data_IF_780347059084
#
_entry.id   IF_780347059084
#
_cell.length_a   1.000
_cell.length_b   1.000
_cell.length_c   1.000
_cell.angle_alpha   90.00
_cell.angle_beta   90.00
_cell.angle_gamma   90.00
#
_symmetry.space_group_name_H-M   'P 1'
#
loop_
_entity.id
_entity.type
_entity.pdbx_description
1 polymer ?
#
# COMPACT_ATOMS: atom_id res chain seq x y z
N UNK A 1 -4.70 33.87 -5.64
CA UNK A 1 -3.84 33.79 -4.30
C UNK A 1 -4.00 32.38 -4.04
N UNK A 2 -3.17 31.27 -4.12
CA UNK A 2 -3.19 30.22 -3.69
C UNK A 2 -2.84 30.00 -2.14
N UNK A 3 -3.68 28.54 -1.31
CA UNK A 3 -2.92 28.26 -0.18
C UNK A 3 -1.71 27.46 -0.38
N UNK A 4 -0.73 27.97 0.76
CA UNK A 4 0.62 27.33 0.26
C UNK A 4 0.36 25.58 0.86
N UNK A 5 1.41 24.63 0.32
CA UNK A 5 0.65 23.48 0.54
C UNK A 5 2.27 22.84 1.32
N UNK A 6 2.33 22.51 2.29
CA UNK A 6 3.53 22.00 3.10
C UNK A 6 3.74 20.68 2.96
N UNK A 7 5.38 20.27 3.29
CA UNK A 7 5.89 19.03 3.27
C UNK A 7 6.28 18.86 4.78
N UNK A 8 6.74 17.75 5.44
CA UNK A 8 7.19 17.93 6.25
C UNK A 8 7.66 16.20 6.40
N UNK A 9 8.57 15.58 6.79
CA UNK A 9 9.53 14.86 6.94
C UNK A 9 9.94 14.11 8.15
N UNK A 10 9.44 12.90 8.16
CA UNK A 10 9.89 12.30 9.94
C UNK A 10 10.36 10.93 9.47
N UNK A 11 11.32 10.08 10.33
CA UNK A 11 12.06 8.96 10.48
C UNK A 11 11.46 8.23 11.40
N UNK A 12 11.05 7.24 11.60
CA UNK A 12 10.98 6.14 12.81
C UNK A 12 11.32 5.38 13.04
N UNK A 13 12.36 5.19 13.74
CA UNK A 13 13.17 4.40 14.77
C UNK A 13 12.48 3.70 15.59
N UNK A 14 12.06 2.47 15.66
CA UNK A 14 11.69 1.42 16.66
C UNK A 14 12.49 1.63 18.19
N UNK A 15 12.16 2.55 18.76
CA UNK A 15 12.95 2.17 20.55
C UNK A 15 11.46 0.82 20.87
N UNK A 16 11.96 -0.13 21.54
CA UNK A 16 11.78 -1.20 22.20
C UNK A 16 11.83 -0.39 23.88
N UNK A 17 10.81 -0.52 24.26
CA UNK A 17 10.83 -0.68 26.22
C UNK A 17 10.29 -2.16 26.37
N UNK A 18 11.06 -2.61 27.10
CA UNK A 18 10.45 -3.69 27.47
C UNK A 18 8.79 -3.46 29.00
N UNK A 19 8.52 -4.88 28.61
CA UNK A 19 7.54 -5.34 29.59
C UNK A 19 7.83 -5.37 31.20
N UNK A 20 7.41 -4.61 32.26
CA UNK A 20 7.67 -5.01 33.65
C UNK A 20 6.21 -5.32 34.01
N UNK A 21 6.28 -6.47 34.98
CA UNK A 21 4.87 -7.29 35.30
C UNK A 21 4.81 -6.14 36.58
N UNK A 22 4.20 -6.39 37.41
CA UNK A 22 3.74 -6.27 39.06
C UNK A 22 2.40 -7.00 39.44
N UNK A 23 2.27 -7.43 40.26
CA UNK A 23 1.26 -8.37 40.84
C UNK A 23 0.44 -7.61 41.31
N UNK A 24 -0.86 -8.39 41.98
CA UNK A 24 -1.79 -7.80 42.90
C UNK A 24 -1.48 -7.73 44.30
N UNK A 25 -2.36 -7.37 45.03
CA UNK A 25 -3.13 -8.40 45.76
C UNK A 25 -4.62 -7.71 45.84
N UNK A 26 -5.36 -8.64 46.44
CA UNK A 26 -6.64 -8.84 46.97
C UNK A 26 -6.92 -8.59 48.42
N UNK A 27 -8.07 -7.79 48.70
CA UNK A 27 -8.76 -7.48 49.83
C UNK A 27 -10.36 -7.43 50.05
N UNK A 28 -11.03 -8.67 51.06
CA UNK A 28 -12.13 -8.80 51.33
C UNK A 28 -13.26 -8.02 51.50
N UNK A 29 -14.48 -8.12 51.67
CA UNK A 29 -15.60 -7.39 52.35
C UNK A 29 -16.62 -7.89 51.84
N UNK A 30 -17.34 -8.99 52.60
CA UNK A 30 -18.73 -9.60 52.93
C UNK A 30 -19.65 -7.84 52.92
N UNK A 31 -21.07 -7.85 52.53
CA UNK A 31 -22.11 -7.74 53.30
C UNK A 31 -23.35 -7.82 52.32
N UNK A 32 -24.20 -8.40 52.68
CA UNK A 32 -25.81 -8.44 52.27
C UNK A 32 -26.75 -7.54 52.07
N UNK A 33 -27.64 -6.87 51.26
CA UNK A 33 -28.96 -6.14 51.92
C UNK A 33 -30.05 -6.27 50.69
N UNK A 34 -31.09 -6.45 50.90
CA UNK A 34 -32.31 -6.44 50.04
C UNK A 34 -32.38 -4.65 50.66
N UNK A 35 -33.42 -3.96 49.65
CA UNK A 35 -34.83 -3.57 49.88
C UNK A 35 -34.98 -2.42 48.81
N UNK A 36 -36.02 -2.64 47.79
CA UNK A 36 -36.95 -1.12 47.39
C UNK A 36 -37.76 -1.11 48.27
N UNK A 37 -38.50 -0.13 47.76
CA UNK A 37 -39.60 0.24 46.88
C UNK A 37 -39.84 1.48 46.09
N UNK A 38 -39.90 1.52 45.22
CA UNK A 38 -41.22 2.38 44.33
C UNK A 38 -40.56 3.91 44.61
N UNK A 39 -41.08 4.36 42.86
CA UNK A 39 -41.89 5.20 42.45
C UNK A 39 -41.68 6.93 42.93
N UNK A 40 -41.39 8.03 42.24
CA UNK A 40 -41.45 8.92 42.01
C UNK A 40 -40.98 9.66 40.57
N UNK A 41 -42.18 10.31 39.72
CA UNK A 41 -42.28 10.98 38.32
C UNK A 41 -40.97 12.49 38.72
N UNK A 42 -40.59 12.81 37.87
CA UNK A 42 -39.93 13.89 37.63
C UNK A 42 -39.03 13.95 36.40
N UNK A 43 -40.25 14.28 35.43
CA UNK A 43 -39.76 14.49 33.73
C UNK A 43 -38.61 16.12 34.01
N UNK A 44 -37.70 15.72 33.74
CA UNK A 44 -36.50 17.10 33.16
C UNK A 44 -35.53 16.21 31.74
N UNK A 45 -35.84 17.18 30.87
CA UNK A 45 -36.25 17.17 29.66
C UNK A 45 -34.36 17.36 29.17
N UNK A 46 -33.89 16.03 29.13
CA UNK A 46 -32.39 16.55 28.59
C UNK A 46 -32.46 17.28 27.34
N UNK A 47 -31.89 17.93 27.04
CA UNK A 47 -31.73 18.91 25.50
C UNK A 47 -31.36 17.79 24.86
N UNK A 48 -31.41 18.51 23.61
CA UNK A 48 -31.48 17.47 22.07
C UNK A 48 -30.18 18.22 21.23
N UNK A 49 -29.05 17.83 22.46
CA UNK A 49 -27.52 18.39 21.82
C UNK A 49 -27.05 17.07 21.66
N UNK A 50 -27.41 15.92 22.42
CA UNK A 50 -26.18 14.59 22.42
C UNK A 50 -26.48 14.07 21.28
N UNK A 51 -27.13 14.52 20.06
CA UNK A 51 -27.71 13.81 19.01
C UNK A 51 -26.43 13.91 17.53
N UNK A 52 -25.71 14.59 17.61
CA UNK A 52 -24.86 16.01 16.69
C UNK A 52 -23.73 14.91 16.40
N UNK A 53 -23.22 13.93 16.80
CA UNK A 53 -21.81 13.35 16.84
C UNK A 53 -22.16 11.70 15.93
N UNK A 54 -22.46 11.70 14.70
CA UNK A 54 -21.71 10.69 14.36
C UNK A 54 -23.18 10.73 12.38
N UNK A 55 -22.91 12.28 12.05
CA UNK A 55 -22.86 11.92 10.36
C UNK A 55 -21.85 11.64 9.80
N UNK A 56 -21.47 9.91 9.93
CA UNK A 56 -20.98 9.82 8.95
C UNK A 56 -20.41 10.60 7.42
N UNK A 57 -19.61 10.79 6.74
CA UNK A 57 -19.74 12.17 6.11
C UNK A 57 -20.19 11.05 4.77
N UNK A 58 -21.40 11.08 4.25
CA UNK A 58 -21.77 9.93 2.77
C UNK A 58 -21.21 10.89 1.31
N UNK A 59 -19.93 10.10 1.75
CA UNK A 59 -19.07 10.15 0.66
C UNK A 59 -20.05 10.57 -0.67
N UNK A 60 -18.95 10.98 -1.87
CA UNK A 60 -19.66 11.07 -3.28
C UNK A 60 -19.89 9.63 -3.83
N UNK A 61 -20.92 9.53 -4.78
CA UNK A 61 -21.84 8.08 -4.84
C UNK A 61 -20.85 8.25 -6.33
N UNK A 62 -19.40 7.87 -6.52
CA UNK A 62 -19.22 7.29 -7.74
C UNK A 62 -19.75 6.42 -8.48
N UNK A 63 -20.47 7.02 -9.44
CA UNK A 63 -21.20 5.42 -10.65
C UNK A 63 -20.17 4.63 -10.82
N UNK A 64 -20.02 3.70 -10.86
CA UNK A 64 -19.41 2.08 -10.91
C UNK A 64 -19.94 1.62 -12.16
N UNK A 65 -21.03 2.08 -12.90
CA UNK A 65 -21.82 1.58 -13.81
C UNK A 65 -20.82 1.04 -15.22
N UNK A 66 -20.04 2.20 -15.36
CA UNK A 66 -18.86 1.61 -16.76
C UNK A 66 -18.05 1.02 -16.17
N UNK A 67 -17.76 0.17 -14.93
CA UNK A 67 -16.92 -0.43 -14.36
C UNK A 67 -17.15 -1.86 -14.80
N UNK A 68 -16.32 -3.18 -14.98
CA UNK A 68 -16.12 -4.60 -14.63
C UNK A 68 -16.84 -5.13 -13.70
N UNK A 69 -17.74 -5.55 -13.48
CA UNK A 69 -18.73 -6.42 -12.52
C UNK A 69 -17.99 -6.97 -11.75
N UNK A 70 -17.20 -7.96 -11.72
CA UNK A 70 -16.02 -8.35 -11.00
C UNK A 70 -15.37 -8.09 -10.24
N UNK A 71 -14.65 -6.53 -10.85
CA UNK A 71 -13.67 -5.61 -10.21
C UNK A 71 -14.44 -4.79 -9.19
N UNK A 72 -15.99 -4.18 -9.59
CA UNK A 72 -17.05 -3.55 -9.24
C UNK A 72 -16.87 -4.21 -7.73
N UNK A 73 -17.33 -5.98 -7.54
CA UNK A 73 -17.36 -6.54 -6.05
C UNK A 73 -16.13 -6.52 -5.46
N UNK A 74 -15.35 -6.52 -6.08
CA UNK A 74 -13.38 -6.49 -5.49
C UNK A 74 -13.42 -5.65 -4.69
N UNK A 75 -14.25 -4.65 -4.98
CA UNK A 75 -14.16 -2.92 -3.92
C UNK A 75 -14.47 -2.92 -2.25
N UNK A 76 -15.91 -4.31 -2.44
CA UNK A 76 -15.44 -4.62 -0.81
C UNK A 76 -14.76 -4.89 -0.24
N UNK A 77 -14.08 -5.26 -0.70
CA UNK A 77 -12.62 -5.59 0.10
C UNK A 77 -12.72 -5.02 1.13
N UNK A 78 -12.04 -5.83 2.35
CA UNK A 78 -11.45 -5.11 3.16
C UNK A 78 -10.07 -4.75 3.38
N UNK A 79 -9.71 -3.51 3.01
CA UNK A 79 -8.21 -3.69 3.52
C UNK A 79 -7.68 -2.96 4.64
N UNK A 80 -6.52 -3.38 5.10
CA UNK A 80 -6.15 -2.79 6.58
C UNK A 80 -5.47 -1.27 6.62
N UNK A 81 -5.69 -0.82 6.88
CA UNK A 81 -5.53 0.59 7.46
C UNK A 81 -4.61 0.73 8.55
N UNK A 82 -3.77 2.04 8.20
CA UNK A 82 -2.75 2.03 9.08
C UNK A 82 -2.05 3.39 9.17
N UNK A 83 -1.05 3.42 10.14
CA UNK A 83 -0.20 4.96 10.06
C UNK A 83 0.92 4.91 9.62
N UNK A 84 1.54 6.33 9.51
CA UNK A 84 2.89 5.85 8.76
C UNK A 84 3.97 5.38 9.65
N UNK A 85 3.69 4.57 10.81
CA UNK A 85 4.35 3.48 11.44
C UNK A 85 4.33 2.18 10.83
N UNK A 86 3.13 2.17 9.69
CA UNK A 86 2.53 0.42 9.47
C UNK A 86 2.02 0.04 10.51
N UNK A 87 1.59 0.61 11.56
CA UNK A 87 0.88 -0.14 12.78
C UNK A 87 -0.99 0.13 12.08
N UNK A 88 -1.17 -0.89 12.54
CA UNK A 88 -2.92 -0.89 12.09
C UNK A 88 -3.83 -0.21 13.18
N UNK A 89 -4.56 0.86 12.51
CA UNK A 89 -5.41 1.76 13.23
C UNK A 89 -7.09 1.24 12.59
N UNK A 90 -7.32 0.23 11.54
CA UNK A 90 -8.77 -0.63 11.51
C UNK A 90 -8.41 -0.78 10.07
N UNK A 91 -9.57 -0.86 9.30
CA UNK A 91 -10.49 -1.01 8.43
C UNK A 91 -10.92 -0.46 7.51
N UNK A 92 -11.29 -0.65 6.14
CA UNK A 92 -11.85 0.00 4.95
C UNK A 92 -11.84 -0.75 3.67
N UNK A 93 -12.98 -0.55 2.96
CA UNK A 93 -13.34 -0.88 1.58
C UNK A 93 -12.10 -0.63 0.89
N UNK A 94 -11.76 -1.36 -0.02
CA UNK A 94 -10.95 -0.67 -1.10
C UNK A 94 -11.27 0.20 -1.88
N UNK A 95 -12.20 0.11 -2.21
CA UNK A 95 -13.16 1.27 -2.60
C UNK A 95 -12.90 2.91 -1.92
N UNK A 96 -13.21 3.24 -0.79
CA UNK A 96 -12.72 4.20 0.05
C UNK A 96 -11.30 4.35 0.14
N UNK A 97 -10.24 3.22 0.30
CA UNK A 97 -8.69 3.12 0.29
C UNK A 97 -8.42 3.53 -1.19
N UNK A 98 -8.91 3.62 -2.26
CA UNK A 98 -8.21 4.04 -2.96
C UNK A 98 -8.67 5.17 -4.36
N UNK A 99 -9.52 5.54 -3.07
CA UNK A 99 -10.24 6.75 -4.03
C UNK A 99 -9.31 8.60 -3.44
N UNK A 100 -8.92 9.31 -4.30
CA UNK A 100 -8.07 10.08 -4.46
C UNK A 100 -8.91 11.04 -3.43
N UNK A 101 -9.78 11.51 -3.16
CA UNK A 101 -10.63 12.17 -1.94
C UNK A 101 -10.69 11.39 -0.77
N UNK A 102 -10.13 10.78 -0.50
CA UNK A 102 -9.94 9.93 1.06
C UNK A 102 -8.67 9.41 1.19
N UNK A 103 -7.23 9.44 -0.16
CA UNK A 103 -6.10 9.30 0.19
C UNK A 103 -5.53 11.19 -0.12
N UNK A 104 -6.44 11.96 -0.04
CA UNK A 104 -5.86 13.33 -0.06
C UNK A 104 -6.26 14.10 1.78
N UNK A 105 -6.62 12.86 2.46
CA UNK A 105 -6.90 13.55 3.77
C UNK A 105 -6.11 12.85 4.69
N UNK A 106 -5.22 11.43 3.93
CA UNK A 106 -4.07 10.88 4.55
C UNK A 106 -4.84 9.13 4.92
N UNK A 107 -5.58 8.80 4.10
CA UNK A 107 -6.09 7.18 4.23
C UNK A 107 -5.34 6.44 3.70
N UNK A 108 -4.60 5.80 4.55
CA UNK A 108 -3.38 4.81 4.55
C UNK A 108 -3.67 3.04 4.15
N UNK A 109 -3.65 2.25 4.02
CA UNK A 109 -3.14 0.82 3.54
C UNK A 109 -1.89 0.41 3.51
N UNK A 110 -2.37 -0.88 3.89
CA UNK A 110 -1.08 -2.17 3.54
C UNK A 110 -1.10 -2.43 2.38
N UNK A 111 0.05 -2.73 1.83
CA UNK A 111 0.09 -3.42 0.53
C UNK A 111 1.32 -4.07 0.66
N UNK A 112 1.07 -5.24 -0.71
CA UNK A 112 2.23 -5.98 -1.40
C UNK A 112 2.84 -6.12 -2.41
N UNK A 113 4.00 -6.28 -3.44
CA UNK A 113 4.60 -6.35 -4.60
C UNK A 113 5.53 -7.39 -4.27
N UNK A 114 4.51 -8.46 -5.42
CA UNK A 114 5.45 -9.56 -5.40
C UNK A 114 6.79 -9.81 -6.55
N UNK A 115 7.74 -10.07 -6.33
CA UNK A 115 8.83 -10.06 -7.63
C UNK A 115 9.27 -11.82 -7.43
N UNK A 116 8.51 -12.78 -8.69
CA UNK A 116 8.79 -14.16 -8.80
C UNK A 116 9.97 -13.82 -9.99
N UNK A 117 10.97 -15.01 -9.49
CA UNK A 117 11.94 -15.00 -10.91
C UNK A 117 11.96 -16.60 -11.48
N UNK A 118 12.15 -16.94 -12.47
CA UNK A 118 12.36 -18.01 -12.94
C UNK A 118 13.80 -18.77 -12.57
N UNK A 119 14.16 -19.89 -12.38
CA UNK A 119 15.72 -20.63 -12.67
C UNK A 119 16.55 -20.27 -13.50
N UNK A 120 15.95 -19.39 -14.62
CA UNK A 120 17.26 -18.54 -15.05
C UNK A 120 17.12 -16.96 -14.89
N UNK A 121 17.11 -16.64 -13.82
CA UNK A 121 17.14 -15.19 -13.21
C UNK A 121 15.86 -14.33 -14.07
N UNK A 122 14.92 -15.32 -14.73
CA UNK A 122 13.91 -13.78 -15.43
C UNK A 122 12.84 -13.60 -14.67
N UNK A 123 12.75 -12.17 -14.65
CA UNK A 123 11.32 -11.90 -13.83
C UNK A 123 9.99 -11.64 -14.26
N UNK A 124 8.94 -12.73 -13.71
CA UNK A 124 7.92 -12.35 -14.28
C UNK A 124 7.34 -11.15 -14.37
N UNK A 125 6.84 -10.18 -14.89
CA UNK A 125 5.98 -9.11 -15.35
C UNK A 125 4.90 -9.73 -15.95
N UNK A 126 3.95 -8.91 -14.90
CA UNK A 126 2.11 -8.65 -16.09
C UNK A 126 1.95 -7.52 -16.24
N UNK A 127 0.89 -7.44 -17.68
CA UNK A 127 0.12 -6.73 -17.86
C UNK A 127 -1.25 -6.20 -17.09
N UNK A 128 -1.71 -5.39 -16.43
CA UNK A 128 -3.25 -5.57 -15.82
C UNK A 128 -4.12 -5.45 -16.75
N UNK A 129 -5.23 -6.18 -16.51
CA UNK A 129 -5.68 -6.17 -17.53
C UNK A 129 -6.28 -4.48 -18.03
N UNK A 130 -7.29 -4.51 -18.83
CA UNK A 130 -8.33 -3.07 -19.35
C UNK A 130 -9.81 -2.83 -17.79
N UNK A 131 -9.92 -4.13 -17.71
CA UNK A 131 -10.87 -4.02 -16.50
C UNK A 131 -10.17 -3.72 -15.26
N UNK A 132 -9.49 -3.58 -14.76
CA UNK A 132 -8.72 -2.86 -13.67
C UNK A 132 -8.96 -1.38 -13.05
N UNK A 133 -9.70 -1.34 -11.59
CA UNK A 133 -9.77 0.14 -11.73
C UNK A 133 -8.67 1.01 -11.45
N UNK A 134 -7.83 0.88 -10.53
CA UNK A 134 -6.30 1.37 -11.13
C UNK A 134 -5.77 1.07 -12.10
N UNK A 135 -4.89 1.86 -12.77
CA UNK A 135 -3.72 1.63 -13.99
C UNK A 135 -3.52 0.24 -15.09
N UNK A 136 -5.39 0.32 -15.66
CA UNK A 136 -5.89 -0.40 -16.54
C UNK A 136 -4.51 -0.39 -17.58
N UNK A 137 -4.14 -1.75 -17.79
CA UNK A 137 -3.20 -2.05 -19.54
C UNK A 137 -2.04 -1.52 -19.25
N UNK A 138 -1.52 -1.14 -18.07
CA UNK A 138 0.13 -0.96 -17.10
C UNK A 138 0.49 -2.02 -17.14
N UNK A 139 2.37 -2.24 -17.59
CA UNK A 139 3.04 -3.20 -17.14
C UNK A 139 3.66 -3.00 -15.71
N UNK A 140 3.69 -4.15 -14.69
CA UNK A 140 4.14 -4.06 -13.49
C UNK A 140 5.11 -5.42 -13.48
N UNK A 141 5.33 -5.38 -11.64
CA UNK A 141 5.69 -6.68 -11.40
C UNK A 141 4.80 -7.46 -11.15
N UNK A 142 5.11 -9.54 -10.67
CA UNK A 142 4.48 -10.03 -10.75
C UNK A 142 2.97 -10.32 -10.45
N UNK A 143 2.77 -9.86 -9.22
CA UNK A 143 1.36 -9.45 -8.27
C UNK A 143 1.45 -8.32 -7.15
N UNK A 144 0.80 -7.44 -7.44
CA UNK A 144 0.51 -6.16 -5.91
C UNK A 144 -1.27 -6.26 -5.99
N UNK A 145 -1.14 -6.60 -4.25
CA UNK A 145 -2.30 -6.62 -3.57
C UNK A 145 -2.22 -6.12 -2.33
N UNK A 146 -3.35 -6.72 -1.88
CA UNK A 146 -3.47 -6.15 -0.57
C UNK A 146 -4.01 -7.45 0.22
N UNK A 147 -2.96 -7.89 2.00
CA UNK A 147 -3.73 -8.32 2.46
C UNK A 147 -5.35 -7.71 3.64
N UNK A 148 -5.88 -8.12 3.46
CA UNK A 148 -7.66 -8.19 3.66
C UNK A 148 -6.98 -7.73 5.44
N UNK A 149 -7.86 -7.55 5.74
CA UNK A 149 -8.66 -7.50 7.36
C UNK A 149 -9.14 -8.71 7.57
N UNK A 150 -8.49 -9.70 7.72
CA UNK A 150 -9.23 -11.02 8.29
C UNK A 150 -8.24 -11.81 9.20
N UNK A 151 -8.75 -12.88 9.99
CA UNK A 151 -7.63 -12.81 11.16
C UNK A 151 -6.61 -14.05 10.47
N UNK A 152 -6.74 -14.74 9.19
CA UNK A 152 -5.13 -15.05 8.71
C UNK A 152 -4.40 -14.13 8.20
N UNK A 153 -4.56 -13.17 7.39
CA UNK A 153 -4.27 -12.09 6.83
C UNK A 153 -3.67 -11.00 7.92
N UNK A 154 -4.16 -11.07 9.63
CA UNK A 154 -3.82 -10.04 10.19
C UNK A 154 -2.50 -10.20 10.87
N UNK A 155 -2.06 -10.99 11.11
CA UNK A 155 -0.58 -12.15 11.81
C UNK A 155 0.52 -11.12 10.91
N UNK A 156 0.92 -10.58 12.00
CA UNK A 156 1.93 -9.38 11.64
C UNK A 156 3.56 -10.40 11.66
N UNK A 157 3.75 -11.15 12.52
CA UNK A 157 5.08 -11.90 12.77
C UNK A 157 5.72 -12.70 11.51
N UNK A 158 6.97 -12.11 11.36
CA UNK A 158 7.70 -12.58 10.45
C UNK A 158 6.84 -12.41 9.10
N UNK A 159 5.86 -11.06 9.15
CA UNK A 159 5.25 -10.92 7.65
C UNK A 159 3.88 -12.17 7.06
N UNK A 160 4.18 -12.89 8.23
CA UNK A 160 3.19 -13.79 7.42
C UNK A 160 2.10 -14.04 6.96
N UNK A 161 0.77 -12.59 7.40
CA UNK A 161 0.03 -12.37 6.98
C UNK A 161 -0.09 -12.20 5.74
N UNK A 162 0.29 -11.07 5.03
CA UNK A 162 1.31 -10.31 3.95
C UNK A 162 1.55 -11.66 2.92
N UNK A 163 2.37 -12.80 3.32
CA UNK A 163 2.65 -13.96 2.29
C UNK A 163 1.61 -14.51 2.15
N UNK A 164 0.81 -15.47 2.99
CA UNK A 164 -0.88 -15.74 2.89
C UNK A 164 -1.29 -14.92 2.01
N UNK A 165 -1.08 -13.51 1.93
CA UNK A 165 -2.22 -12.43 1.03
C UNK A 165 -1.47 -13.12 -0.65
N UNK A 166 -0.25 -13.01 -0.46
CA UNK A 166 0.48 -13.07 -1.71
C UNK A 166 0.39 -14.34 -2.34
N UNK A 167 0.50 -15.11 -1.97
CA UNK A 167 -0.16 -17.01 -1.99
C UNK A 167 -1.68 -16.74 -2.65
N UNK A 168 -2.26 -16.23 -2.06
CA UNK A 168 -3.41 -16.05 -2.43
C UNK A 168 -3.86 -15.54 -4.22
N UNK A 169 -3.62 -14.25 -3.89
CA UNK A 169 -3.70 -13.18 -4.65
C UNK A 169 -2.15 -13.85 -6.05
N UNK A 170 -1.47 -14.79 -6.01
CA UNK A 170 -0.66 -15.43 -7.44
C UNK A 170 -1.43 -16.29 -7.64
N UNK A 171 -2.12 -17.02 -6.85
CA UNK A 171 -3.11 -18.09 -7.25
C UNK A 171 -4.82 -17.39 -8.35
N UNK A 172 -4.95 -16.27 -7.48
CA UNK A 172 -6.44 -15.58 -8.27
C UNK A 172 -6.02 -14.73 -9.02
N UNK A 173 -4.70 -14.38 -9.78
CA UNK A 173 -4.65 -13.85 -10.70
C UNK A 173 -4.12 -14.41 -11.99
N UNK A 174 -2.42 -15.00 -11.22
CA UNK A 174 -1.87 -15.37 -12.56
C UNK A 174 -2.32 -17.52 -12.55
N UNK A 175 -3.50 -17.55 -11.54
CA UNK A 175 -3.29 -19.09 -11.86
C UNK A 175 -2.54 -19.98 -11.70
N UNK A 176 -1.31 -19.70 -10.09
CA UNK A 176 -0.36 -20.27 -9.65
C UNK A 176 -1.37 -21.11 -8.54
N UNK A 177 -0.97 -22.39 -8.81
CA UNK A 177 -1.27 -23.41 -7.67
C UNK A 177 -0.89 -23.32 -6.05
N UNK A 178 -1.48 -23.14 -5.23
CA UNK A 178 -1.30 -22.80 -4.08
C UNK A 178 0.39 -23.40 -3.52
N UNK A 179 0.61 -24.71 -3.44
CA UNK A 179 1.33 -25.89 -3.59
C UNK A 179 3.11 -25.24 -4.05
N UNK A 180 2.51 -24.63 -5.09
CA UNK A 180 3.66 -23.77 -6.20
C UNK A 180 4.43 -22.66 -5.05
N UNK A 181 3.60 -22.00 -4.59
CA UNK A 181 3.68 -20.42 -3.72
C UNK A 181 3.97 -20.62 -1.87
N UNK A 182 4.25 -21.45 -1.00
CA UNK A 182 4.20 -21.82 0.12
C UNK A 182 4.77 -20.09 0.71
N UNK A 183 4.04 -19.59 1.66
CA UNK A 183 4.40 -18.73 2.10
C UNK A 183 5.94 -18.27 2.44
N UNK A 184 6.16 -19.52 3.20
CA UNK A 184 7.29 -19.95 3.88
C UNK A 184 8.97 -19.44 2.68
N UNK A 185 8.45 -19.81 1.48
CA UNK A 185 9.62 -19.95 0.51
C UNK A 185 9.84 -18.26 0.05
N UNK A 186 8.16 -17.21 0.43
CA UNK A 186 8.32 -15.68 -0.13
C UNK A 186 9.50 -15.04 1.01
N UNK A 187 10.50 -14.59 0.53
CA UNK A 187 11.30 -13.78 1.48
C UNK A 187 10.61 -11.63 1.60
N UNK A 188 10.66 -11.63 2.53
CA UNK A 188 9.60 -10.59 3.36
C UNK A 188 11.90 -9.64 2.53
N UNK A 189 11.65 -8.38 2.24
CA UNK A 189 13.03 -7.67 2.13
C UNK A 189 12.83 -6.37 2.74
N UNK A 190 11.74 -5.80 2.62
CA UNK A 190 11.65 -4.14 2.95
C UNK A 190 10.55 -3.96 3.02
N UNK A 191 10.24 -2.55 3.13
CA UNK A 191 8.87 -1.80 2.90
C UNK A 191 8.97 -0.45 2.22
N UNK A 192 8.13 0.18 1.19
CA UNK A 192 8.37 1.38 0.65
C UNK A 192 6.86 2.08 1.01
N UNK A 193 6.86 3.10 1.30
CA UNK A 193 5.79 4.07 1.81
C UNK A 193 5.58 4.98 0.64
N UNK A 194 4.74 5.13 -0.60
CA UNK A 194 4.18 5.66 -2.10
C UNK A 194 2.79 6.44 -2.26
N UNK A 195 2.62 7.33 -2.84
CA UNK A 195 1.34 7.33 -3.28
C UNK A 195 1.67 8.09 -4.65
N UNK A 196 0.72 7.86 -5.23
CA UNK A 196 0.53 7.70 -7.02
C UNK A 196 -1.47 7.84 -7.35
N UNK A 197 -1.09 8.42 -7.92
CA UNK A 197 -2.91 8.77 -8.97
C UNK A 197 -2.80 8.11 -10.29
N UNK A 198 -3.90 7.48 -10.37
CA UNK A 198 -4.01 6.81 -11.36
C UNK A 198 -4.85 7.59 -12.27
N UNK A 199 -5.97 8.15 -12.05
CA UNK A 199 -7.22 9.29 -12.88
C UNK A 199 -7.10 10.14 -11.92
N UNK A 200 -8.10 11.04 -12.17
CA UNK A 200 -8.85 12.24 -11.35
C UNK A 200 -9.72 11.46 -10.39
N UNK A 201 -10.25 10.30 -10.24
CA UNK A 201 -10.61 9.78 -9.42
C UNK A 201 -10.15 8.91 -8.26
N UNK A 202 -9.28 7.99 -9.28
CA UNK A 202 -8.48 6.31 -8.48
C UNK A 202 -6.85 6.78 -8.01
N UNK A 203 -6.96 6.30 -6.93
CA UNK A 203 -4.81 6.40 -7.00
C UNK A 203 -4.78 5.61 -6.16
N UNK A 204 -3.58 5.30 -5.38
CA UNK A 204 -2.79 4.67 -4.29
C UNK A 204 -2.20 5.33 -3.26
N UNK A 205 -1.98 4.87 -2.02
CA UNK A 205 -1.33 5.41 -1.31
C UNK A 205 -1.30 4.29 -0.10
N UNK A 206 -0.31 4.32 0.00
CA UNK A 206 0.08 2.75 0.56
C UNK A 206 1.89 2.55 1.49
N UNK A 207 1.70 1.98 2.38
CA UNK A 207 3.08 1.01 3.00
C UNK A 207 2.97 -0.33 2.01
N UNK A 208 3.69 -0.65 1.25
CA UNK A 208 3.73 -1.70 0.33
C UNK A 208 5.36 -2.66 0.77
N UNK A 209 4.96 -4.37 1.04
CA UNK A 209 5.89 -5.11 1.36
C UNK A 209 6.22 -5.74 0.38
N UNK A 210 7.58 -5.12 0.31
CA UNK A 210 8.61 -6.01 -0.91
C UNK A 210 9.22 -7.41 -1.06
N UNK A 211 8.33 -8.73 -1.11
CA UNK A 211 8.09 -10.12 -1.05
C UNK A 211 8.88 -10.38 -2.46
N UNK A 212 9.90 -11.07 -2.76
CA UNK A 212 10.54 -12.01 -3.59
C UNK A 212 10.61 -13.35 -3.42
N UNK A 213 10.64 -13.95 -4.36
CA UNK A 213 11.18 -15.56 -4.63
C UNK A 213 11.36 -15.69 -5.75
N UNK A 214 12.31 -17.05 -5.82
CA UNK A 214 12.76 -17.69 -6.68
C UNK A 214 12.32 -19.14 -6.94
N UNK A 215 11.30 -19.59 -8.79
CA UNK A 215 10.77 -20.64 -8.68
C UNK A 215 10.57 -20.96 -9.83
N UNK A 216 10.12 -21.88 -10.76
CA UNK A 216 9.31 -21.96 -11.80
C UNK A 216 8.01 -22.32 -11.40
N UNK A 217 7.15 -21.87 -12.20
CA UNK A 217 5.94 -21.85 -11.48
C UNK A 217 4.66 -21.97 -13.24
N UNK A 218 3.84 -22.69 -12.59
CA UNK A 218 2.62 -23.02 -13.79
C UNK A 218 1.75 -21.40 -13.79
N UNK A 219 1.14 -21.45 -15.11
CA UNK A 219 0.59 -20.08 -15.04
C UNK A 219 -0.14 -20.10 -16.04
N UNK A 220 -1.85 -19.94 -15.56
CA UNK A 220 -3.24 -19.87 -15.89
C UNK A 220 -3.81 -18.70 -15.73
N UNK A 221 -3.12 -17.44 -16.22
CA UNK A 221 -4.01 -16.05 -15.61
C UNK A 221 -5.25 -15.76 -15.95
N UNK A 222 -6.13 -15.18 -14.56
CA UNK A 222 -7.31 -14.46 -15.14
C UNK A 222 -7.34 -13.60 -16.25
N UNK A 223 -7.92 -13.68 -17.22
CA UNK A 223 -8.38 -12.62 -18.52
C UNK A 223 -8.22 -11.10 -17.52
N UNK A 224 -9.53 -11.45 -16.75
CA UNK A 224 -10.12 -10.37 -15.79
C UNK A 224 -9.24 -9.10 -14.83
N UNK A 225 -8.09 -9.93 -14.53
CA UNK A 225 -6.65 -9.31 -13.67
C UNK A 225 -6.06 -9.22 -14.86
N UNK A 226 -5.42 -10.02 -15.66
CA UNK A 226 -3.74 -9.84 -16.38
C UNK A 226 -4.37 -9.90 -17.54
N UNK A 227 -4.29 -9.02 -18.67
CA UNK A 227 -4.00 -8.75 -20.04
C UNK A 227 -3.20 -9.70 -20.91
N UNK A 228 -1.69 -9.59 -20.35
CA UNK A 228 -0.61 -10.51 -20.65
C UNK A 228 0.49 -11.07 -19.64
N UNK A 229 1.29 -11.66 -19.80
CA UNK A 229 2.62 -12.06 -19.19
C UNK A 229 3.72 -12.30 -19.51
N UNK A 230 4.84 -11.87 -19.32
CA UNK A 230 6.31 -12.12 -19.69
C UNK A 230 7.39 -12.34 -18.56
N UNK A 231 8.13 -13.26 -19.13
CA UNK A 231 9.73 -13.68 -18.35
C UNK A 231 10.79 -12.54 -19.06
N UNK A 232 11.06 -11.34 -18.04
CA UNK A 232 12.06 -10.60 -18.66
C UNK A 232 13.65 -10.89 -18.29
N UNK A 233 14.79 -10.70 -18.79
CA UNK A 233 15.85 -10.30 -18.65
C UNK A 233 16.06 -9.25 -17.67
N UNK A 234 17.35 -8.69 -17.45
CA UNK A 234 17.58 -7.70 -16.98
C UNK A 234 18.12 -7.21 -18.40
N UNK A 235 18.44 -7.51 -19.07
CA UNK A 235 18.69 -6.02 -20.43
C UNK A 235 17.11 -6.41 -20.74
N UNK A 236 16.31 -7.05 -21.14
CA UNK A 236 14.99 -6.53 -21.54
C UNK A 236 14.04 -5.52 -20.43
N UNK A 237 14.36 -5.78 -19.44
CA UNK A 237 13.81 -5.71 -18.36
C UNK A 237 14.11 -3.90 -18.22
N UNK A 238 15.45 -3.62 -18.67
CA UNK A 238 16.11 -1.86 -18.48
C UNK A 238 15.61 -1.77 -19.93
N UNK A 239 15.45 -2.59 -21.20
CA UNK A 239 15.21 -1.63 -22.55
C UNK A 239 13.51 -1.31 -22.06
N UNK A 240 12.96 -2.07 -21.64
CA UNK A 240 11.49 -1.70 -20.99
C UNK A 240 11.30 -0.60 -20.12
N UNK A 241 11.80 -0.39 -19.21
CA UNK A 241 11.84 0.71 -18.56
C UNK A 241 12.21 2.12 -19.47
N UNK A 242 13.06 2.15 -20.15
CA UNK A 242 13.78 3.09 -21.57
C UNK A 242 12.49 3.56 -22.83
N UNK A 243 12.14 2.51 -22.82
CA UNK A 243 10.76 2.80 -23.81
C UNK A 243 9.26 3.35 -22.94
N UNK A 244 9.16 3.02 -21.49
CA UNK A 244 8.13 3.69 -20.69
C UNK A 244 9.11 5.32 -20.12
N UNK A 245 10.29 5.48 -20.43
CA UNK A 245 10.18 7.13 -20.07
C UNK A 245 9.89 7.33 -21.68
N UNK A 246 10.03 7.03 -22.35
CA UNK A 246 9.91 7.31 -24.13
C UNK A 246 8.60 7.43 -24.36
N UNK A 247 7.32 6.83 -23.26
CA UNK A 247 6.18 7.23 -23.53
C UNK A 247 5.44 6.17 -24.31
N UNK A 248 6.36 4.70 -24.93
CA UNK A 248 6.07 4.03 -25.74
C UNK A 248 5.45 2.92 -24.96
N UNK A 249 5.57 2.75 -23.49
CA UNK A 249 4.83 1.81 -22.72
C UNK A 249 4.33 2.45 -21.66
N UNK A 250 3.49 1.98 -21.16
CA UNK A 250 2.81 2.19 -20.05
C UNK A 250 3.32 1.37 -18.85
N UNK A 251 4.26 1.35 -17.76
CA UNK A 251 4.64 0.94 -16.69
C UNK A 251 3.77 1.47 -15.39
N UNK A 252 3.46 0.92 -14.39
CA UNK A 252 3.05 1.70 -12.99
C UNK A 252 4.09 1.99 -11.98
N UNK A 253 3.58 3.44 -11.30
CA UNK A 253 4.46 4.30 -10.49
C UNK A 253 5.42 3.36 -10.04
N UNK A 254 4.94 2.31 -9.03
CA UNK A 254 5.83 1.91 -8.17
C UNK A 254 6.72 1.02 -8.58
N UNK A 255 6.13 0.47 -10.20
CA UNK A 255 7.18 -0.50 -10.56
C UNK A 255 8.67 0.18 -11.23
N UNK A 256 7.97 1.49 -11.69
CA UNK A 256 9.33 2.26 -11.68
C UNK A 256 10.30 2.55 -10.56
N UNK A 257 9.63 3.08 -9.79
CA UNK A 257 9.96 3.41 -8.49
C UNK A 257 11.32 2.22 -8.08
N UNK A 258 10.28 0.63 -7.75
CA UNK A 258 11.61 0.10 -6.89
C UNK A 258 12.26 -0.44 -8.60
N UNK A 259 12.15 -0.39 -9.55
CA UNK A 259 13.24 -0.56 -10.69
C UNK A 259 14.52 0.33 -10.35
N UNK A 260 14.18 1.57 -10.47
CA UNK A 260 15.40 2.21 -10.36
C UNK A 260 16.45 2.05 -9.40
N UNK A 261 15.52 2.01 -7.99
CA UNK A 261 16.14 2.02 -6.53
C UNK A 261 16.41 0.55 -6.29
N UNK A 262 16.18 -0.65 -6.48
CA UNK A 262 16.08 -1.63 -5.53
C UNK A 262 16.59 -2.90 -6.41
N UNK A 263 15.75 -3.02 -7.65
CA UNK A 263 15.85 -4.21 -8.61
C UNK A 263 17.46 -4.72 -9.30
N UNK A 264 17.55 -3.28 -9.60
CA UNK A 264 19.47 -3.40 -10.15
C UNK A 264 20.26 -3.75 -9.25
N UNK A 265 20.31 -3.30 -7.76
CA UNK A 265 21.34 -3.48 -7.25
C UNK A 265 21.39 -4.90 -6.63
N UNK A 266 20.01 -5.00 -6.32
CA UNK A 266 20.36 -6.49 -5.45
C UNK A 266 20.59 -7.99 -6.49
N UNK A 267 20.15 -7.49 -7.60
CA UNK A 267 20.69 -8.71 -8.76
C UNK A 267 22.15 -8.84 -8.88
N UNK A 268 22.70 -7.81 -8.13
CA UNK A 268 24.23 -7.76 -8.39
C UNK A 268 24.79 -8.06 -7.01
N UNK A 269 23.76 -8.55 -5.76
CA UNK A 269 24.84 -8.59 -4.52
C UNK A 269 23.89 -10.44 -4.69
N UNK A 270 23.51 -10.95 -5.48
CA UNK A 270 23.03 -12.27 -4.79
C UNK A 270 24.00 -13.30 -5.21
N UNK A 271 25.48 -12.82 -5.19
CA UNK A 271 26.53 -13.73 -5.35
C UNK A 271 26.76 -13.71 -3.75
N UNK A 272 26.93 -15.15 -3.60
CA UNK A 272 27.21 -15.18 -2.16
C UNK A 272 28.80 -14.76 -1.69
N UNK A 273 29.61 -14.24 -1.36
CA UNK A 273 31.00 -14.36 -0.49
C UNK A 273 30.38 -14.66 0.77
N UNK A 274 31.21 -15.31 1.20
CA UNK A 274 30.89 -16.49 2.62
C UNK A 274 31.22 -15.31 3.86
N UNK A 275 30.18 -15.39 4.65
CA UNK A 275 30.31 -14.60 5.92
C UNK A 275 30.15 -13.22 6.09
N UNK A 276 28.75 -12.86 6.15
CA UNK A 276 28.62 -11.41 7.71
C UNK A 276 27.30 -11.68 8.06
N UNK A 277 27.25 -10.95 9.01
CA UNK A 277 25.66 -11.17 9.61
C UNK A 277 24.91 -10.24 8.75
N UNK A 278 23.80 -10.48 8.87
CA UNK A 278 22.61 -10.04 8.60
C UNK A 278 21.96 -8.24 8.72
N UNK A 279 22.48 -7.68 8.62
CA UNK A 279 22.30 -5.95 9.07
C UNK A 279 21.57 -5.81 9.11
N UNK A 280 20.21 -5.30 9.40
CA UNK A 280 18.72 -4.69 9.14
C UNK A 280 19.00 -3.79 9.17
N UNK A 281 18.46 -3.15 7.47
CA UNK A 281 18.59 -2.43 6.76
C UNK A 281 17.12 -1.15 6.89
N UNK A 282 17.39 -0.06 6.82
CA UNK A 282 16.75 0.97 7.51
C UNK A 282 15.43 1.03 6.24
N UNK A 283 14.23 1.47 6.55
CA UNK A 283 13.09 1.89 5.46
C UNK A 283 13.73 2.93 4.65
N UNK A 284 13.29 2.71 3.26
CA UNK A 284 14.16 3.74 1.89
C UNK A 284 12.65 4.41 2.22
N UNK A 285 12.03 5.71 2.14
CA UNK A 285 10.77 6.46 1.89
C UNK A 285 11.54 6.66 0.30
N UNK A 286 10.45 6.68 -0.75
CA UNK A 286 10.48 7.27 -1.78
C UNK A 286 9.39 8.43 -2.05
N UNK A 287 9.89 9.80 -2.66
CA UNK A 287 8.77 10.81 -2.82
C UNK A 287 8.72 10.84 -4.61
N UNK A 288 7.10 10.68 -4.93
CA UNK A 288 7.64 10.90 -6.08
C UNK A 288 6.49 12.36 -6.14
N UNK A 289 7.13 13.18 -6.67
CA UNK A 289 6.69 14.71 -7.57
C UNK A 289 6.66 14.55 -8.69
N UNK A 290 6.17 14.51 -9.76
CA UNK A 290 5.99 15.22 -10.90
C UNK A 290 5.89 16.19 -11.56
N UNK A 291 5.89 17.39 -11.48
CA UNK A 291 5.36 18.39 -12.46
C UNK A 291 6.67 19.32 -12.84
N UNK A 292 6.82 19.31 -13.99
CA UNK A 292 7.19 20.46 -14.95
C UNK A 292 6.46 21.26 -15.33
N UNK A 293 6.15 22.73 -14.33
CA UNK A 293 6.38 24.04 -15.29
C UNK A 293 5.84 25.00 -14.25
N UNK A 294 6.84 26.41 -14.29
CA UNK A 294 6.59 27.39 -14.73
C UNK A 294 7.75 28.02 -15.01
N UNK A 295 8.46 28.56 -16.04
CA UNK A 295 9.42 29.95 -15.73
C UNK A 295 9.45 30.83 -15.05
N UNK A 296 10.63 31.04 -14.41
CA UNK A 296 10.91 32.47 -13.48
C UNK A 296 11.33 33.28 -14.19
N UNK A 297 10.67 34.40 -14.64
CA UNK A 297 11.58 35.88 -14.78
C UNK A 297 12.33 35.97 -14.21
N UNK A 298 13.58 36.37 -14.86
CA UNK A 298 14.77 36.95 -13.45
C UNK A 298 14.32 38.38 -13.55
N UNK A 299 14.58 38.74 -12.15
CA UNK A 299 15.12 40.05 -11.52
C UNK A 299 15.23 41.05 -12.12
N UNK A 300 14.80 42.27 -12.97
CA UNK A 300 15.05 43.57 -13.73
C UNK A 300 16.85 43.93 -12.98
N UNK A 301 17.32 43.90 -13.78
CA UNK A 301 18.75 45.32 -13.91
C UNK A 301 18.11 46.09 -13.93
N UNK A 302 17.93 46.68 -12.78
CA UNK A 302 17.98 48.44 -13.20
C UNK A 302 19.21 49.24 -13.75
N UNK A 303 18.79 50.00 -15.05
CA UNK A 303 19.45 50.86 -15.86
C UNK A 303 20.19 52.04 -14.71
N UNK A 304 21.33 52.20 -14.43
CA UNK A 304 21.77 53.08 -13.88
C UNK A 304 22.79 54.18 -14.78
N UNK A 305 21.59 54.91 -15.50
CA UNK A 305 22.06 55.85 -16.09
C UNK A 305 23.44 56.97 -15.55
N UNK A 306 24.40 57.10 -16.46
CA UNK A 306 25.27 58.06 -16.18
C UNK A 306 25.45 58.77 -17.63
N UNK A 307 25.23 60.16 -17.79
CA UNK A 307 25.73 60.97 -18.92
C UNK A 307 24.29 60.72 -20.40
N UNK A 308 24.22 62.04 -20.43
CA UNK A 308 24.13 63.48 -20.62
C UNK A 308 22.88 64.07 -20.02
#
# INVERSE_FOLDING_TARGET
>A
MAPAVWAGLRVLTRQAVGVLKSNAPASSGLASGRHEPSATSCSRRISSEVRRLQAAARMPEIATDHLDDKQVQLLSEMCILIDENDQRIGADTKKNCHLNSNIDKGLLHRAFSVFLFSSDEKLLLQQRSDAKITFPGCFTNTCCSHPLHTDGELEEEDAVGVRRAAQRRLQAELGIPLEQVPPEEMTYLTRIHYKAQSDGVWGEHEIDYILFMQKDVELSPDPNEIKSHCYVSKEELKAMLEKAKRKELEVTPWFSLIADTFLFKWRSSRRPSCGSPEQKRPLVTAWCLRRRSWTLKAPSVEECSRSR
#
